data_IF_685981447162
#
_entry.id   IF_685981447162
#
_cell.length_a   1.000
_cell.length_b   1.000
_cell.length_c   1.000
_cell.angle_alpha   90.00
_cell.angle_beta   90.00
_cell.angle_gamma   90.00
#
_symmetry.space_group_name_H-M   'P 1'
#
loop_
_entity.id
_entity.type
_entity.pdbx_description
1 polymer ?
#
# COMPACT_ATOMS: atom_id res chain seq x y z
N UNK A 1 44.69 32.42 -37.79
CA UNK A 1 43.37 31.94 -38.18
C UNK A 1 43.44 31.21 -39.05
N UNK A 2 42.08 30.49 -39.51
CA UNK A 2 41.73 28.79 -39.80
C UNK A 2 41.15 28.65 -41.16
N UNK A 3 41.13 27.43 -41.69
CA UNK A 3 40.53 27.42 -43.08
C UNK A 3 39.51 26.62 -41.99
N UNK A 4 38.16 26.23 -42.77
CA UNK A 4 37.28 25.52 -42.52
C UNK A 4 37.45 23.68 -42.04
N UNK A 5 38.45 23.31 -42.68
CA UNK A 5 38.77 22.01 -42.45
C UNK A 5 39.67 22.35 -41.11
N UNK A 6 40.61 23.13 -41.12
CA UNK A 6 41.51 23.20 -39.64
C UNK A 6 40.73 23.39 -38.63
N UNK A 7 39.71 24.44 -38.53
CA UNK A 7 38.77 24.84 -37.81
C UNK A 7 38.11 24.03 -36.95
N UNK A 8 37.45 22.64 -38.13
CA UNK A 8 36.83 21.60 -38.34
C UNK A 8 37.27 20.14 -37.21
N UNK A 9 38.86 20.19 -37.61
CA UNK A 9 40.06 19.33 -36.70
C UNK A 9 39.88 20.19 -34.96
N UNK A 10 39.94 21.48 -35.15
CA UNK A 10 40.36 21.75 -33.64
C UNK A 10 39.28 21.76 -32.52
N UNK A 11 37.95 21.94 -33.34
CA UNK A 11 36.70 21.67 -32.37
C UNK A 11 35.85 20.98 -32.10
N UNK A 12 36.31 19.34 -33.45
CA UNK A 12 36.00 18.65 -33.27
C UNK A 12 34.39 18.04 -34.06
N UNK A 13 34.28 19.02 -34.85
CA UNK A 13 32.84 19.12 -35.87
C UNK A 13 33.50 18.86 -36.77
N UNK A 14 32.34 18.51 -37.70
CA UNK A 14 32.43 17.97 -38.93
C UNK A 14 32.32 19.39 -39.95
N UNK A 15 33.23 19.24 -41.04
CA UNK A 15 32.64 20.50 -41.55
C UNK A 15 31.34 20.56 -42.55
N UNK A 16 31.06 19.96 -42.57
CA UNK A 16 29.26 19.82 -42.70
C UNK A 16 28.61 20.60 -41.48
N UNK A 17 28.77 20.39 -40.46
CA UNK A 17 27.95 21.15 -39.17
C UNK A 17 28.20 22.50 -39.40
N UNK A 18 29.96 22.71 -39.57
CA UNK A 18 30.36 24.40 -39.60
C UNK A 18 29.51 24.78 -40.73
N UNK A 19 29.71 24.67 -41.50
CA UNK A 19 28.81 24.76 -42.82
C UNK A 19 27.34 25.21 -42.33
N UNK A 20 26.66 24.40 -42.19
CA UNK A 20 25.69 24.64 -41.02
C UNK A 20 25.33 25.51 -40.02
N UNK A 21 26.37 26.04 -38.98
CA UNK A 21 26.21 26.70 -38.33
C UNK A 21 26.79 28.49 -38.92
N UNK A 22 27.52 28.24 -39.88
CA UNK A 22 27.30 29.57 -41.07
C UNK A 22 26.60 30.26 -41.25
N UNK A 23 25.37 28.75 -42.07
CA UNK A 23 24.66 29.22 -42.79
C UNK A 23 23.28 30.10 -41.44
N UNK A 24 23.04 29.15 -40.11
CA UNK A 24 22.36 29.54 -39.90
C UNK A 24 22.96 31.46 -38.58
N UNK A 25 23.70 31.59 -39.09
CA UNK A 25 24.88 33.22 -38.97
C UNK A 25 25.27 33.08 -36.99
N UNK A 26 25.40 31.86 -37.02
CA UNK A 26 25.99 31.50 -35.42
C UNK A 26 27.66 31.65 -35.39
N UNK A 27 28.35 31.35 -36.71
CA UNK A 27 29.58 31.96 -37.59
C UNK A 27 29.47 32.79 -38.65
N UNK A 28 31.11 33.42 -38.68
CA UNK A 28 30.49 34.47 -39.79
C UNK A 28 32.44 34.52 -40.78
N UNK A 29 33.01 33.88 -41.49
CA UNK A 29 34.83 33.60 -41.57
C UNK A 29 34.31 34.88 -42.28
N UNK A 30 35.63 35.15 -42.20
CA UNK A 30 35.94 36.54 -43.28
C UNK A 30 36.71 36.47 -44.86
N UNK A 31 36.07 37.34 -45.78
CA UNK A 31 36.85 36.01 -46.86
C UNK A 31 37.42 37.25 -47.25
N UNK A 32 38.64 36.28 -48.08
CA UNK A 32 39.85 36.43 -48.69
C UNK A 32 39.52 36.99 -50.32
N UNK A 33 40.62 37.40 -50.71
CA UNK A 33 40.50 38.29 -51.96
C UNK A 33 40.53 36.98 -53.07
N UNK A 34 41.52 35.68 -52.47
CA UNK A 34 41.74 34.63 -53.27
C UNK A 34 39.96 33.40 -53.11
N UNK A 35 39.15 34.17 -52.73
CA UNK A 35 37.90 33.40 -52.38
C UNK A 35 37.19 32.34 -51.14
N UNK A 36 38.93 32.15 -50.23
CA UNK A 36 38.48 31.99 -49.57
C UNK A 36 38.12 31.88 -48.16
N UNK A 37 37.93 31.38 -46.97
CA UNK A 37 37.05 31.88 -45.53
C UNK A 37 38.28 31.66 -44.79
N UNK A 38 38.23 32.31 -43.91
CA UNK A 38 39.15 32.29 -42.77
C UNK A 38 38.50 32.33 -41.42
N UNK A 39 38.83 32.03 -40.31
CA UNK A 39 38.07 32.37 -39.04
C UNK A 39 39.23 32.41 -38.31
N UNK A 40 38.97 33.36 -37.06
CA UNK A 40 40.02 33.66 -36.16
C UNK A 40 39.77 32.65 -34.59
N UNK A 41 40.60 32.84 -33.93
CA UNK A 41 40.65 32.07 -32.47
C UNK A 41 39.13 32.50 -31.66
N UNK A 42 38.50 33.82 -31.86
CA UNK A 42 37.67 34.00 -31.24
C UNK A 42 36.32 32.91 -32.18
N UNK A 43 36.46 32.67 -33.35
CA UNK A 43 35.34 31.57 -34.11
C UNK A 43 35.43 30.36 -33.19
N UNK A 44 36.67 30.00 -32.80
CA UNK A 44 37.05 28.79 -32.29
C UNK A 44 36.56 29.12 -30.44
N UNK A 45 36.38 29.80 -30.00
CA UNK A 45 36.09 30.15 -28.66
C UNK A 45 34.58 30.08 -28.66
N UNK A 46 33.84 30.50 -29.77
CA UNK A 46 32.36 31.16 -29.86
C UNK A 46 31.87 29.43 -30.49
N UNK A 47 32.59 28.85 -31.08
CA UNK A 47 32.24 27.51 -31.12
C UNK A 47 32.21 26.58 -30.07
N UNK A 48 32.99 26.46 -29.06
CA UNK A 48 33.23 25.95 -28.19
C UNK A 48 32.25 26.48 -26.81
N UNK A 49 31.92 27.99 -26.69
CA UNK A 49 30.76 27.98 -26.06
C UNK A 49 29.59 27.55 -26.63
N UNK A 50 29.51 27.24 -27.62
CA UNK A 50 27.88 27.16 -28.54
C UNK A 50 27.64 25.56 -28.22
N UNK A 51 28.59 24.91 -28.09
CA UNK A 51 29.10 23.41 -27.85
C UNK A 51 28.77 23.45 -26.20
N UNK A 52 29.14 24.23 -24.84
CA UNK A 52 28.56 24.33 -24.21
C UNK A 52 27.26 24.44 -23.79
N UNK A 53 26.67 25.47 -24.71
CA UNK A 53 25.12 25.70 -24.53
C UNK A 53 24.38 24.72 -24.76
N UNK A 54 24.72 23.81 -26.11
CA UNK A 54 23.99 22.69 -26.63
C UNK A 54 24.03 21.07 -25.64
N UNK A 55 25.14 21.15 -24.82
CA UNK A 55 24.99 20.37 -24.06
C UNK A 55 24.30 20.41 -22.62
N UNK A 56 23.42 22.05 -22.75
CA UNK A 56 22.63 21.99 -21.47
C UNK A 56 21.41 21.93 -21.75
N UNK A 57 21.24 20.82 -23.84
CA UNK A 57 20.25 21.24 -23.92
C UNK A 57 19.77 22.06 -24.61
N UNK A 58 20.57 23.13 -25.23
CA UNK A 58 19.67 24.18 -25.94
C UNK A 58 19.71 23.84 -27.51
N UNK A 59 18.56 24.35 -28.04
CA UNK A 59 18.27 24.40 -29.54
C UNK A 59 19.78 25.32 -30.27
N UNK A 60 19.84 24.94 -31.17
CA UNK A 60 20.58 25.93 -32.23
C UNK A 60 20.34 27.60 -32.43
N UNK A 61 18.65 28.00 -32.29
CA UNK A 61 18.21 29.02 -32.51
C UNK A 61 18.04 29.49 -30.98
N UNK A 62 18.13 29.03 -29.77
CA UNK A 62 18.32 29.32 -28.74
C UNK A 62 19.95 29.93 -28.36
N UNK A 63 20.72 29.13 -29.28
CA UNK A 63 22.19 29.08 -28.69
C UNK A 63 22.47 30.48 -29.60
N UNK A 64 21.26 30.70 -30.37
CA UNK A 64 21.56 32.05 -31.16
C UNK A 64 20.91 33.27 -30.63
N UNK A 65 20.11 33.14 -30.32
CA UNK A 65 19.43 34.36 -29.01
C UNK A 65 20.41 34.24 -27.85
N UNK A 66 20.93 33.20 -27.59
CA UNK A 66 22.10 33.99 -26.42
C UNK A 66 23.05 34.60 -26.22
N UNK A 67 23.71 34.59 -27.55
CA UNK A 67 24.68 34.42 -28.14
C UNK A 67 24.49 36.24 -28.93
N UNK A 68 22.91 36.62 -29.00
CA UNK A 68 22.78 37.57 -29.53
C UNK A 68 22.28 38.51 -28.13
N UNK A 69 22.27 38.44 -27.13
CA UNK A 69 22.06 38.43 -25.49
C UNK A 69 20.52 38.90 -25.54
N UNK A 70 19.88 38.19 -26.68
CA UNK A 70 18.38 37.98 -26.55
C UNK A 70 17.55 37.01 -25.69
N UNK A 71 18.36 35.95 -24.59
CA UNK A 71 17.78 35.25 -23.71
C UNK A 71 17.13 35.99 -23.23
N UNK A 72 15.52 35.74 -23.16
CA UNK A 72 14.37 35.72 -21.81
C UNK A 72 14.82 34.59 -20.76
N UNK A 73 15.36 34.86 -19.43
CA UNK A 73 15.36 34.08 -18.29
C UNK A 73 14.45 32.79 -18.08
N UNK A 74 13.06 33.11 -18.55
CA UNK A 74 11.98 32.32 -18.61
C UNK A 74 11.90 31.22 -19.39
N UNK A 75 13.05 30.99 -20.92
CA UNK A 75 13.64 30.28 -21.59
C UNK A 75 14.38 28.83 -20.55
N UNK A 76 15.65 29.53 -20.08
CA UNK A 76 16.26 28.69 -19.36
C UNK A 76 15.53 27.98 -18.15
N UNK A 77 14.72 28.67 -17.73
CA UNK A 77 13.87 28.73 -16.37
C UNK A 77 12.87 27.14 -16.79
N UNK A 78 12.48 27.23 -17.88
CA UNK A 78 10.92 26.39 -18.79
C UNK A 78 11.97 25.02 -19.03
N UNK A 79 13.54 25.60 -19.50
CA UNK A 79 14.05 24.15 -19.60
C UNK A 79 15.00 23.58 -18.43
N UNK A 80 15.05 24.13 -17.34
CA UNK A 80 15.29 23.57 -16.22
C UNK A 80 14.15 23.08 -15.60
N UNK A 81 13.44 23.17 -15.50
CA UNK A 81 12.27 22.59 -14.94
C UNK A 81 12.14 21.40 -15.66
N UNK A 82 11.90 21.07 -16.85
CA UNK A 82 11.64 20.52 -17.69
C UNK A 82 12.88 19.32 -17.77
N UNK A 83 14.06 19.23 -17.41
CA UNK A 83 15.12 18.59 -17.09
C UNK A 83 15.02 17.88 -15.84
N UNK A 84 14.03 18.98 -14.59
CA UNK A 84 14.13 18.22 -13.39
C UNK A 84 13.08 17.39 -13.41
N UNK A 85 11.98 17.50 -14.11
CA UNK A 85 10.46 16.58 -14.26
C UNK A 85 11.72 15.19 -15.36
N UNK A 86 12.17 15.02 -16.21
CA UNK A 86 12.87 14.26 -16.98
C UNK A 86 13.73 13.49 -16.09
N UNK A 87 14.53 14.07 -14.96
CA UNK A 87 15.28 13.63 -13.95
C UNK A 87 14.52 12.73 -12.96
N UNK A 88 13.49 13.39 -12.24
CA UNK A 88 12.76 12.75 -11.62
C UNK A 88 11.98 11.44 -11.99
N UNK A 89 11.18 11.60 -13.36
CA UNK A 89 11.18 9.81 -13.98
C UNK A 89 11.95 9.52 -14.34
N UNK A 90 13.28 9.43 -14.48
CA UNK A 90 14.33 8.47 -15.05
C UNK A 90 14.55 8.00 -13.38
N UNK A 91 14.53 8.83 -12.50
CA UNK A 91 14.77 8.43 -10.96
C UNK A 91 14.06 7.19 -10.52
N UNK A 92 12.77 7.67 -11.00
CA UNK A 92 11.79 6.55 -10.47
C UNK A 92 11.74 5.41 -11.20
N UNK A 93 12.00 5.23 -12.71
CA UNK A 93 11.98 4.29 -13.41
C UNK A 93 13.42 3.44 -12.68
N UNK A 94 14.90 4.10 -12.47
CA UNK A 94 15.86 3.64 -11.82
C UNK A 94 15.48 2.63 -10.49
N UNK A 95 14.75 2.84 -9.86
CA UNK A 95 13.79 2.90 -8.48
C UNK A 95 13.35 1.49 -8.66
N UNK A 96 12.43 1.48 -10.26
CA UNK A 96 11.30 0.63 -10.36
C UNK A 96 12.42 -0.84 -10.05
N UNK A 97 12.92 -0.30 -11.33
CA UNK A 97 14.53 -1.36 -12.33
C UNK A 97 15.12 -1.83 -10.56
N UNK A 98 15.94 -1.39 -9.99
CA UNK A 98 16.53 -1.66 -8.98
C UNK A 98 16.04 -2.70 -8.15
N UNK A 99 14.61 -2.25 -7.75
CA UNK A 99 13.13 -3.02 -6.75
C UNK A 99 13.01 -4.26 -7.62
N UNK A 100 13.20 -4.56 -8.65
CA UNK A 100 12.92 -5.59 -9.65
C UNK A 100 13.62 -6.71 -9.98
N UNK A 101 15.03 -5.97 -9.57
CA UNK A 101 15.87 -6.59 -9.40
C UNK A 101 16.28 -7.49 -8.23
N UNK A 102 15.69 -7.13 -7.64
CA UNK A 102 15.80 -7.56 -5.88
C UNK A 102 16.99 -6.78 -4.91
N UNK A 103 17.21 -5.43 -5.09
CA UNK A 103 17.87 -4.69 -4.48
C UNK A 103 17.65 -3.75 -4.18
N UNK A 104 16.56 -3.56 -4.08
CA UNK A 104 15.75 -2.93 -3.11
C UNK A 104 14.22 -3.07 -2.63
N UNK A 105 13.42 -2.29 -1.72
CA UNK A 105 11.70 -3.07 -1.69
C UNK A 105 11.21 -2.26 -2.71
N UNK A 106 10.19 -3.52 -3.20
CA UNK A 106 9.05 -3.44 -3.94
C UNK A 106 7.60 -3.00 -3.48
N UNK A 107 8.09 -2.15 -2.27
CA UNK A 107 6.73 -1.47 -1.40
C UNK A 107 5.31 -1.24 -2.30
N UNK A 108 6.95 0.18 -2.77
CA UNK A 108 5.86 1.42 -3.62
C UNK A 108 5.73 0.80 -4.58
N UNK A 109 6.55 0.14 -5.50
CA UNK A 109 5.36 -0.57 -6.53
C UNK A 109 4.39 -1.33 -6.17
N UNK A 110 4.44 -2.48 -5.51
CA UNK A 110 3.23 -3.05 -5.15
C UNK A 110 2.00 -1.69 -5.03
N UNK A 111 2.26 -1.47 -3.95
CA UNK A 111 0.84 -0.20 -3.55
C UNK A 111 0.28 0.43 -5.00
N UNK A 112 1.56 1.11 -5.37
CA UNK A 112 0.92 2.11 -6.86
C UNK A 112 0.13 0.88 -7.51
N UNK A 113 0.77 -0.32 -7.83
CA UNK A 113 0.47 -1.14 -9.12
C UNK A 113 -0.94 -2.23 -8.44
N UNK A 114 -1.11 -2.53 -6.97
CA UNK A 114 -2.59 -2.55 -6.53
C UNK A 114 -3.49 -1.66 -7.06
N UNK A 115 -2.83 -0.51 -6.45
CA UNK A 115 -3.90 0.54 -6.68
C UNK A 115 -4.23 0.95 -8.23
N UNK A 116 -3.76 1.13 -9.05
CA UNK A 116 -3.83 1.03 -10.73
C UNK A 116 -4.27 -0.30 -11.54
N UNK A 117 -3.54 -1.15 -10.98
CA UNK A 117 -4.15 -2.44 -11.62
C UNK A 117 -4.37 -3.57 -10.78
N UNK A 118 -5.39 -3.54 -9.60
CA UNK A 118 -5.30 -4.88 -8.51
C UNK A 118 -5.26 -6.08 -9.50
N UNK A 119 -5.82 -6.30 -10.00
CA UNK A 119 -6.30 -7.71 -10.88
C UNK A 119 -5.04 -8.35 -12.12
N UNK A 120 -4.34 -7.26 -12.35
CA UNK A 120 -3.09 -7.98 -13.06
C UNK A 120 -2.05 -7.83 -12.17
N UNK A 121 -2.03 -7.13 -11.33
CA UNK A 121 -1.16 -7.56 -10.01
C UNK A 121 -1.09 -8.71 -9.22
N UNK A 122 -2.40 -9.04 -9.22
CA UNK A 122 -2.99 -10.00 -8.41
C UNK A 122 -2.06 -11.22 -9.32
N UNK A 123 -2.61 -11.30 -10.46
CA UNK A 123 -2.13 -12.58 -12.49
C UNK A 123 -1.03 -12.81 -11.81
N UNK A 124 0.03 -11.72 -11.95
CA UNK A 124 0.99 -11.39 -12.28
C UNK A 124 2.06 -12.63 -10.83
N UNK A 125 1.41 -11.91 -9.69
CA UNK A 125 1.92 -12.81 -8.58
C UNK A 125 1.70 -14.17 -8.60
N UNK A 126 0.61 -14.67 -8.41
CA UNK A 126 -0.13 -16.18 -8.85
C UNK A 126 1.21 -16.16 -9.90
N UNK A 127 1.68 -15.72 -11.24
CA UNK A 127 2.62 -16.81 -12.29
C UNK A 127 3.92 -16.38 -11.62
N UNK A 128 4.36 -15.82 -10.72
CA UNK A 128 5.52 -15.51 -10.02
C UNK A 128 5.87 -16.74 -8.97
N UNK A 129 4.91 -17.85 -8.86
CA UNK A 129 4.41 -18.76 -8.01
C UNK A 129 4.16 -19.12 -6.77
N UNK A 130 3.64 -17.93 -6.38
CA UNK A 130 2.92 -16.91 -5.20
C UNK A 130 1.71 -17.78 -5.36
N UNK A 131 1.01 -18.76 -4.04
CA UNK A 131 -0.47 -19.08 -4.06
C UNK A 131 -1.28 -17.92 -3.63
N UNK A 132 -2.51 -18.15 -3.42
CA UNK A 132 -3.56 -16.89 -3.78
C UNK A 132 -3.44 -16.53 -1.67
N UNK A 133 -3.10 -17.51 -1.26
CA UNK A 133 -3.03 -16.92 0.17
C UNK A 133 -1.42 -15.51 0.43
N UNK A 134 -0.52 -16.31 -0.64
CA UNK A 134 0.92 -15.57 -0.41
C UNK A 134 0.85 -14.33 -1.06
N UNK A 135 -0.12 -13.79 -2.27
CA UNK A 135 -0.26 -12.92 -3.24
C UNK A 135 -1.03 -11.97 -2.35
N UNK A 136 -1.97 -12.38 -0.96
CA UNK A 136 -2.87 -11.54 -0.87
C UNK A 136 -2.35 -11.05 0.70
N UNK A 137 -1.00 -11.94 1.09
CA UNK A 137 -0.31 -11.51 1.60
C UNK A 137 1.52 -10.34 1.57
N UNK A 138 1.59 -10.74 0.52
CA UNK A 138 2.22 -9.42 -0.05
C UNK A 138 1.62 -7.90 -0.72
N UNK A 139 0.23 -8.33 -0.97
CA UNK A 139 -0.25 -7.10 -0.83
C UNK A 139 -0.66 -6.11 0.43
N UNK A 140 -0.72 -7.34 1.36
CA UNK A 140 -1.00 -6.28 2.61
C UNK A 140 0.78 -5.76 3.39
N UNK A 141 1.58 -6.81 3.42
CA UNK A 141 2.66 -6.80 4.06
C UNK A 141 3.61 -5.80 3.55
N UNK A 142 3.25 -5.67 1.81
CA UNK A 142 4.14 -4.47 1.08
C UNK A 142 5.54 -4.73 1.36
N UNK A 143 6.45 -5.54 1.95
CA UNK A 143 7.80 -6.40 2.04
C UNK A 143 8.12 -7.01 0.96
N UNK A 144 9.65 -6.64 1.27
CA UNK A 144 10.80 -6.92 -0.65
C UNK A 144 10.85 -8.11 -0.41
N UNK A 145 10.32 -8.47 -1.76
CA UNK A 145 10.19 -10.31 -2.17
C UNK A 145 11.34 -10.98 -2.02
N UNK A 146 12.52 -10.88 -1.83
CA UNK A 146 13.87 -11.27 -1.58
C UNK A 146 13.81 -12.10 -0.60
N UNK A 147 12.96 -11.29 0.84
CA UNK A 147 13.23 -12.11 2.28
C UNK A 147 11.64 -12.44 2.47
N UNK A 148 11.12 -12.57 1.74
CA UNK A 148 9.77 -13.36 2.01
C UNK A 148 9.29 -14.01 3.23
N UNK A 149 9.89 -15.36 2.43
CA UNK A 149 10.12 -16.39 3.34
C UNK A 149 10.85 -16.32 4.52
N UNK A 150 11.73 -15.61 4.98
CA UNK A 150 12.21 -15.40 6.16
C UNK A 150 11.53 -14.80 7.08
N UNK A 151 11.20 -13.20 6.85
CA UNK A 151 10.17 -12.44 7.06
C UNK A 151 9.02 -13.42 7.62
N UNK A 152 8.03 -13.95 6.55
CA UNK A 152 7.25 -14.60 6.83
C UNK A 152 7.29 -16.16 8.60
N UNK A 153 8.99 -16.76 8.08
CA UNK A 153 8.83 -17.45 9.19
C UNK A 153 9.35 -16.87 10.39
N UNK A 154 10.00 -15.53 10.67
CA UNK A 154 9.91 -14.90 11.78
C UNK A 154 8.68 -14.39 12.07
N UNK A 155 7.70 -14.07 11.05
CA UNK A 155 6.59 -13.29 11.81
C UNK A 155 5.73 -13.90 12.14
N UNK A 156 5.55 -15.49 11.53
CA UNK A 156 5.01 -16.85 12.45
C UNK A 156 5.78 -17.06 13.35
N UNK A 157 7.25 -17.18 13.59
CA UNK A 157 7.65 -17.43 15.08
C UNK A 157 6.90 -16.66 16.54
N UNK A 158 6.67 -15.25 15.97
CA UNK A 158 6.09 -14.08 17.02
C UNK A 158 4.57 -15.06 17.20
N UNK A 159 3.91 -14.64 16.07
CA UNK A 159 2.46 -14.76 16.00
C UNK A 159 1.73 -16.56 16.02
N UNK A 160 2.59 -17.54 15.97
CA UNK A 160 1.57 -18.50 16.46
C UNK A 160 1.57 -18.52 18.44
N UNK A 161 2.02 -18.70 18.48
CA UNK A 161 2.05 -18.06 20.28
C UNK A 161 1.20 -17.65 20.83
N UNK A 162 0.70 -16.45 20.28
CA UNK A 162 0.05 -15.20 20.54
C UNK A 162 -1.41 -15.91 20.24
N UNK A 163 -2.65 -15.75 21.64
CA UNK A 163 -4.09 -16.45 21.70
C UNK A 163 -4.82 -15.28 20.35
N UNK A 164 -4.18 -14.07 19.92
CA UNK A 164 -4.75 -13.55 18.49
C UNK A 164 -3.85 -13.05 18.01
N UNK A 165 -4.63 -12.26 16.73
CA UNK A 165 -4.09 -11.89 15.97
C UNK A 165 -4.55 -10.01 15.80
N UNK A 166 -5.04 -9.53 16.42
CA UNK A 166 -5.20 -8.53 16.41
C UNK A 166 -6.04 -7.77 17.97
N UNK A 167 -6.36 -6.77 18.11
CA UNK A 167 -7.09 -6.22 19.43
C UNK A 167 -8.52 -6.22 19.63
N UNK A 168 -9.35 -6.68 20.19
CA UNK A 168 -10.39 -7.44 20.81
C UNK A 168 -10.15 -7.54 22.21
N UNK A 169 -11.80 -7.74 22.48
CA UNK A 169 -11.92 -8.00 23.91
C UNK A 169 -13.26 -8.69 24.30
N UNK A 170 -13.89 -9.61 25.30
CA UNK A 170 -15.42 -10.30 25.20
C UNK A 170 -16.38 -9.47 25.85
N UNK A 171 -16.34 -8.14 26.17
CA UNK A 171 -16.49 -7.17 26.48
C UNK A 171 -17.51 -6.40 25.31
N UNK A 172 -16.58 -6.40 24.39
CA UNK A 172 -16.76 -5.80 23.42
C UNK A 172 -17.74 -6.14 22.43
N UNK A 173 -17.07 -7.20 22.19
CA UNK A 173 -17.64 -8.57 21.02
C UNK A 173 -19.18 -8.21 21.59
N UNK A 174 -19.30 -8.89 23.28
CA UNK A 174 -20.19 -9.31 23.64
C UNK A 174 -21.72 -7.95 23.59
N UNK A 175 -20.98 -6.72 23.98
CA UNK A 175 -21.68 -5.41 23.41
C UNK A 175 -22.29 -5.73 22.09
N UNK A 176 -21.74 -5.79 21.15
CA UNK A 176 -22.12 -5.38 19.95
C UNK A 176 -23.17 -6.67 19.45
N UNK A 177 -22.69 -7.90 20.06
CA UNK A 177 -24.23 -8.90 20.20
C UNK A 177 -25.58 -8.48 20.70
N UNK A 178 -25.08 -8.13 22.05
CA UNK A 178 -26.24 -7.35 22.99
C UNK A 178 -27.09 -6.52 22.12
N UNK A 179 -26.64 -5.49 21.65
CA UNK A 179 -26.97 -4.40 20.23
C UNK A 179 -27.78 -5.14 19.26
N UNK A 180 -27.93 -6.11 18.38
CA UNK A 180 -28.53 -6.93 17.52
C UNK A 180 -29.97 -6.82 18.24
N UNK A 181 -30.93 -6.43 17.45
CA UNK A 181 -32.54 -6.62 18.00
C UNK A 181 -33.39 -7.58 17.52
N UNK A 182 -32.67 -8.88 17.11
CA UNK A 182 -32.69 -10.34 17.57
C UNK A 182 -32.03 -11.00 17.36
N UNK A 183 -32.16 -12.19 18.16
CA UNK A 183 -30.72 -13.62 18.38
C UNK A 183 -30.72 -13.95 17.22
N UNK A 184 -29.46 -13.35 16.39
CA UNK A 184 -29.16 -14.52 15.21
C UNK A 184 -29.50 -15.83 15.41
N UNK A 185 -30.07 -16.72 14.17
CA UNK A 185 -30.28 -18.06 14.26
C UNK A 185 -28.98 -18.72 13.27
N UNK A 186 -27.98 -18.11 12.32
CA UNK A 186 -27.03 -18.91 11.48
C UNK A 186 -26.20 -17.23 11.53
N UNK A 187 -24.94 -17.39 11.67
CA UNK A 187 -23.96 -17.02 11.87
C UNK A 187 -22.74 -17.32 10.92
N UNK A 188 -22.24 -16.66 10.38
CA UNK A 188 -21.04 -17.09 9.55
C UNK A 188 -19.64 -15.46 10.34
N UNK A 189 -18.62 -16.09 10.68
CA UNK A 189 -18.08 -15.32 11.62
C UNK A 189 -16.53 -15.76 10.35
N UNK A 190 -16.00 -14.49 9.60
CA UNK A 190 -15.60 -14.45 8.63
C UNK A 190 -14.13 -13.74 9.00
N UNK A 191 -12.97 -14.57 8.61
CA UNK A 191 -11.81 -14.16 9.49
C UNK A 191 -11.36 -14.49 10.62
N UNK A 192 -12.13 -15.82 10.84
CA UNK A 192 -12.36 -15.93 12.23
C UNK A 192 -11.22 -16.22 12.82
N UNK A 193 -9.84 -16.48 12.63
CA UNK A 193 -8.54 -16.51 12.69
C UNK A 193 -8.48 -18.07 13.57
N UNK A 194 -8.05 -17.46 15.41
CA UNK A 194 -7.82 -18.49 16.21
C UNK A 194 -9.08 -18.50 16.80
N UNK A 195 -10.36 -18.46 16.56
CA UNK A 195 -11.98 -17.82 16.78
C UNK A 195 -12.25 -17.18 17.92
N UNK A 196 -11.61 -16.04 18.33
CA UNK A 196 -11.41 -15.47 19.11
C UNK A 196 -13.35 -14.77 19.11
N UNK A 197 -13.50 -14.41 18.51
CA UNK A 197 -15.43 -14.14 18.25
C UNK A 197 -16.37 -15.27 18.13
N UNK A 198 -15.70 -16.44 17.44
CA UNK A 198 -16.59 -17.72 17.15
C UNK A 198 -17.06 -18.48 18.54
N UNK A 199 -15.86 -18.05 19.32
CA UNK A 199 -15.82 -18.69 20.80
C UNK A 199 -16.96 -18.39 21.84
N UNK A 200 -16.94 -16.90 21.35
CA UNK A 200 -17.62 -15.82 21.92
C UNK A 200 -19.07 -16.48 22.03
N UNK A 201 -19.26 -15.82 20.27
CA UNK A 201 -20.66 -16.43 19.69
C UNK A 201 -20.94 -17.64 20.19
N UNK A 202 -20.47 -19.29 20.03
CA UNK A 202 -21.14 -20.02 20.19
C UNK A 202 -21.03 -20.08 21.82
N UNK A 203 -20.75 -19.67 22.88
CA UNK A 203 -21.17 -19.47 24.39
C UNK A 203 -22.16 -18.68 24.56
N UNK A 204 -22.53 -17.54 23.98
CA UNK A 204 -23.71 -16.81 24.25
C UNK A 204 -25.05 -16.73 22.97
N UNK A 205 -24.90 -17.73 22.14
CA UNK A 205 -25.58 -17.92 21.37
C UNK A 205 -26.30 -19.19 20.88
N UNK A 206 -27.58 -20.15 20.21
CA UNK A 206 -27.52 -21.24 19.95
C UNK A 206 -27.76 -21.28 18.17
N UNK A 207 -27.56 -20.34 17.51
CA UNK A 207 -27.06 -20.03 16.34
C UNK A 207 -26.27 -21.17 16.04
N UNK A 208 -26.04 -21.72 14.14
CA UNK A 208 -25.67 -22.02 14.00
C UNK A 208 -24.40 -20.95 13.26
N UNK A 209 -23.40 -21.70 13.11
CA UNK A 209 -21.78 -20.70 13.67
C UNK A 209 -21.25 -21.33 12.36
N UNK A 210 -21.05 -20.60 11.26
CA UNK A 210 -19.71 -20.94 9.97
C UNK A 210 -18.47 -19.89 10.43
N UNK A 211 -17.47 -21.07 10.90
CA UNK A 211 -16.49 -19.70 10.94
C UNK A 211 -15.13 -20.17 9.57
N UNK A 212 -15.38 -18.97 9.48
CA UNK A 212 -14.22 -18.89 7.79
C UNK A 212 -12.86 -18.17 8.12
N UNK A 213 -11.90 -18.55 7.41
CA UNK A 213 -10.22 -18.52 7.18
C UNK A 213 -9.68 -19.18 6.74
N UNK A 214 -8.24 -18.39 5.90
CA UNK A 214 -8.06 -18.42 5.00
C UNK A 214 -6.82 -19.60 5.63
N UNK A 215 -6.31 -19.97 6.72
CA UNK A 215 -5.43 -20.14 7.43
C UNK A 215 -6.24 -21.78 8.16
N UNK A 216 -5.85 -22.84 7.68
CA UNK A 216 -6.16 -24.40 7.55
C UNK A 216 -5.45 -24.49 9.26
N UNK A 217 -4.60 -23.97 10.32
CA UNK A 217 -4.08 -24.33 11.02
C UNK A 217 -4.50 -23.57 12.42
N UNK A 218 -5.10 -22.26 11.42
CA UNK A 218 -5.86 -21.84 12.90
C UNK A 218 -6.92 -22.17 13.10
N UNK A 219 -7.92 -22.67 12.21
CA UNK A 219 -9.03 -23.43 12.22
C UNK A 219 -8.71 -24.70 12.78
N UNK A 220 -7.68 -25.68 12.32
CA UNK A 220 -7.38 -26.52 13.25
C UNK A 220 -7.28 -26.63 15.16
N UNK A 221 -6.55 -25.41 15.27
CA UNK A 221 -6.40 -25.23 16.49
C UNK A 221 -7.44 -24.63 17.25
N UNK A 222 -8.60 -23.96 16.03
CA UNK A 222 -9.65 -23.51 16.75
C UNK A 222 -10.96 -24.69 16.52
N UNK A 223 -10.78 -25.47 16.36
CA UNK A 223 -11.22 -26.78 16.02
C UNK A 223 -11.19 -27.74 17.91
N UNK A 224 -10.21 -28.13 18.12
CA UNK A 224 -9.77 -28.38 19.07
C UNK A 224 -9.93 -27.25 20.33
N UNK A 225 -10.02 -26.85 20.45
CA UNK A 225 -10.34 -25.48 21.27
C UNK A 225 -12.07 -25.58 21.55
N UNK A 226 -12.59 -25.28 21.09
CA UNK A 226 -14.39 -25.98 20.61
C UNK A 226 -14.59 -26.85 21.14
N UNK A 227 -13.55 -28.33 20.59
CA UNK A 227 -13.96 -29.90 21.29
C UNK A 227 -13.57 -30.12 22.87
N UNK A 228 -12.58 -29.04 23.48
CA UNK A 228 -12.63 -29.09 24.76
C UNK A 228 -13.52 -27.93 25.26
N UNK A 229 -14.08 -27.41 25.07
CA UNK A 229 -15.03 -26.35 25.37
C UNK A 229 -16.59 -27.16 25.42
N UNK A 230 -16.77 -28.04 24.91
CA UNK A 230 -18.17 -28.97 24.20
C UNK A 230 -18.88 -27.57 23.40
N UNK A 231 -18.29 -26.85 22.55
CA UNK A 231 -19.04 -26.11 21.57
C UNK A 231 -18.69 -26.22 20.37
N UNK A 232 -18.48 -27.42 19.52
CA UNK A 232 -18.16 -27.76 18.43
C UNK A 232 -19.18 -28.38 17.70
N UNK A 233 -19.82 -28.91 18.41
CA UNK A 233 -21.77 -29.45 17.38
C UNK A 233 -22.52 -28.39 17.18
N UNK A 234 -22.57 -27.10 16.80
CA UNK A 234 -22.85 -25.91 16.25
C UNK A 234 -21.76 -25.52 15.23
N UNK A 235 -21.07 -25.40 15.68
CA UNK A 235 -19.88 -24.67 14.68
C UNK A 235 -19.06 -25.59 13.74
N UNK A 236 -19.43 -24.78 12.15
CA UNK A 236 -18.61 -25.65 10.95
C UNK A 236 -17.56 -24.69 10.92
N UNK A 237 -16.24 -25.16 10.76
CA UNK A 237 -15.04 -24.84 10.17
C UNK A 237 -14.79 -24.89 8.68
N UNK A 238 -14.36 -23.68 7.88
CA UNK A 238 -14.59 -23.61 6.97
C UNK A 238 -13.11 -23.04 6.29
N UNK A 239 -12.27 -23.67 5.72
CA UNK A 239 -10.72 -23.15 5.19
C UNK A 239 -11.33 -22.23 3.61
N UNK A 240 -11.32 -21.12 3.44
CA UNK A 240 -11.93 -20.25 2.68
C UNK A 240 -11.27 -19.08 2.42
N UNK A 241 -11.54 -18.51 1.35
CA UNK A 241 -10.77 -16.55 1.52
C UNK A 241 -12.26 -15.93 1.34
N UNK A 242 -11.76 -14.98 2.57
CA UNK A 242 -13.16 -14.01 2.33
C UNK A 242 -13.92 -13.33 1.48
N UNK A 243 -12.86 -13.31 0.16
CA UNK A 243 -13.36 -12.46 -1.69
C UNK A 243 -13.97 -13.55 -1.92
N UNK A 244 -14.09 -15.19 -2.08
CA UNK A 244 -14.83 -16.00 -2.55
C UNK A 244 -15.02 -16.87 -1.52
N UNK A 245 -16.72 -16.77 -1.12
CA UNK A 245 -17.25 -17.34 -0.06
C UNK A 245 -17.44 -18.08 -0.79
N UNK A 246 -17.45 -19.39 -0.65
CA UNK A 246 -18.50 -21.00 -1.00
C UNK A 246 -19.93 -20.87 -0.41
N UNK A 247 -20.57 -20.16 -0.27
CA UNK A 247 -22.01 -20.20 0.38
C UNK A 247 -23.09 -19.54 -0.88
N UNK A 248 -23.85 -19.30 -0.83
CA UNK A 248 -25.56 -19.61 -1.51
C UNK A 248 -25.58 -18.30 -0.96
N UNK A 249 -26.27 -17.21 -1.65
CA UNK A 249 -26.67 -15.81 -1.46
C UNK A 249 -28.17 -15.95 -0.54
N UNK A 250 -28.12 -15.26 0.70
CA UNK A 250 -29.06 -15.29 1.74
C UNK A 250 -29.00 -16.38 2.77
N UNK A 251 -28.23 -16.53 2.75
CA UNK A 251 -28.00 -17.68 3.82
C UNK A 251 -27.88 -17.59 5.51
N UNK A 252 -27.10 -16.74 5.62
CA UNK A 252 -26.98 -16.35 7.26
C UNK A 252 -27.89 -14.93 7.53
N UNK A 253 -28.25 -14.80 8.89
CA UNK A 253 -29.03 -13.81 9.69
C UNK A 253 -28.05 -12.82 10.24
N UNK A 254 -26.58 -13.45 10.50
CA UNK A 254 -25.71 -12.27 10.88
C UNK A 254 -24.37 -12.39 10.28
N UNK A 255 -23.62 -11.55 9.88
CA UNK A 255 -22.09 -11.80 9.79
C UNK A 255 -21.49 -11.13 10.66
N UNK A 256 -20.60 -11.66 11.14
CA UNK A 256 -19.30 -11.18 12.16
C UNK A 256 -18.28 -11.60 11.55
N UNK A 257 -17.23 -10.42 11.80
CA UNK A 257 -15.69 -9.92 10.99
C UNK A 257 -14.92 -9.12 11.75
N UNK A 258 -14.32 -9.57 12.79
CA UNK A 258 -13.14 -8.58 13.41
C UNK A 258 -12.20 -8.28 12.86
N UNK A 259 -11.89 -7.42 12.96
CA UNK A 259 -10.16 -7.15 12.59
C UNK A 259 -9.72 -7.77 11.16
N UNK A 260 -10.72 -8.18 10.54
CA UNK A 260 -9.77 -8.60 9.03
C UNK A 260 -10.85 -8.32 7.67
N UNK A 261 -11.72 -7.75 7.98
CA UNK A 261 -12.64 -6.70 7.12
C UNK A 261 -12.07 -5.76 6.11
N UNK A 262 -11.15 -5.42 6.68
CA UNK A 262 -9.71 -4.83 6.18
C UNK A 262 -9.22 -4.97 4.95
N UNK A 263 -8.84 -6.54 4.89
CA UNK A 263 -7.68 -7.15 3.85
C UNK A 263 -8.20 -6.92 2.75
N UNK A 264 -9.98 -7.20 2.48
CA UNK A 264 -10.45 -7.22 1.29
C UNK A 264 -10.58 -5.71 1.04
N UNK A 265 -10.58 -4.67 1.68
CA UNK A 265 -11.01 -3.20 2.15
C UNK A 265 -12.67 -3.29 2.08
N UNK A 266 -13.38 -2.67 2.67
CA UNK A 266 -14.28 -2.46 4.09
C UNK A 266 -15.50 -2.59 2.79
N UNK A 267 -15.36 -1.43 2.02
CA UNK A 267 -16.72 -1.69 1.03
C UNK A 267 -16.63 -2.19 0.07
N UNK A 268 -15.63 -2.90 -0.25
CA UNK A 268 -15.74 -4.52 -0.75
C UNK A 268 -16.59 -5.48 0.03
N UNK A 269 -16.32 -5.74 1.13
CA UNK A 269 -17.04 -6.79 2.35
C UNK A 269 -18.34 -6.58 2.52
N UNK A 270 -18.71 -5.01 2.56
CA UNK A 270 -19.90 -4.15 2.71
C UNK A 270 -20.88 -5.26 1.54
N UNK A 271 -20.03 -4.64 0.18
CA UNK A 271 -21.00 -4.79 -0.88
C UNK A 271 -21.13 -6.45 -1.23
N UNK A 272 -19.83 -7.50 -1.28
CA UNK A 272 -20.21 -8.88 -1.17
C UNK A 272 -21.02 -9.94 -0.54
N UNK A 273 -20.45 -9.15 1.17
CA UNK A 273 -21.11 -10.07 2.00
C UNK A 273 -22.05 -9.92 2.33
N UNK A 274 -22.70 -8.55 2.08
CA UNK A 274 -24.30 -8.11 1.68
C UNK A 274 -25.46 -9.08 1.37
N UNK A 275 -24.67 -9.92 0.33
CA UNK A 275 -25.61 -10.97 -0.72
C UNK A 275 -25.28 -12.28 0.15
N UNK A 276 -24.74 -12.59 1.28
CA UNK A 276 -24.54 -13.49 1.94
C UNK A 276 -26.36 -13.57 3.23
N UNK A 277 -26.23 -12.08 3.55
CA UNK A 277 -27.33 -11.74 3.97
C UNK A 277 -28.72 -11.93 3.62
N UNK A 278 -29.24 -12.89 4.81
CA UNK A 278 -30.89 -12.99 4.90
C UNK A 278 -31.59 -11.34 4.57
N UNK A 279 -32.88 -11.17 4.45
CA UNK A 279 -33.83 -9.99 4.48
C UNK A 279 -33.88 -9.49 6.15
N UNK A 280 -33.22 -8.33 6.24
CA UNK A 280 -33.37 -7.39 7.22
C UNK A 280 -31.70 -8.26 8.37
N UNK A 281 -30.85 -9.19 7.91
CA UNK A 281 -30.17 -9.68 8.40
C UNK A 281 -28.92 -8.99 8.87
N UNK A 282 -28.05 -8.76 9.97
CA UNK A 282 -26.90 -8.18 10.27
C UNK A 282 -25.74 -8.36 9.68
N UNK A 283 -24.79 -7.22 9.74
CA UNK A 283 -23.33 -7.29 10.17
C UNK A 283 -23.10 -6.70 11.13
N UNK A 284 -22.29 -7.59 12.03
CA UNK A 284 -21.23 -6.33 12.98
C UNK A 284 -19.65 -6.51 12.24
N UNK A 285 -19.15 -5.67 12.17
CA UNK A 285 -17.79 -5.91 11.55
C UNK A 285 -17.34 -4.73 12.22
N UNK A 286 -16.00 -5.34 12.66
CA UNK A 286 -14.83 -4.24 13.61
C UNK A 286 -13.75 -3.68 12.19
N UNK A 287 -13.25 -1.91 12.45
CA UNK A 287 -12.79 -1.15 11.38
C UNK A 287 -11.49 -0.49 12.05
N UNK A 288 -10.65 -0.52 11.97
CA UNK A 288 -9.47 0.61 12.13
C UNK A 288 -9.91 2.03 11.57
N UNK A 289 -10.16 3.02 12.21
CA UNK A 289 -10.22 4.46 12.36
C UNK A 289 -9.73 5.76 12.61
N UNK A 290 -9.73 6.92 11.91
CA UNK A 290 -9.22 8.18 12.76
C UNK A 290 -10.16 8.61 13.67
N UNK A 291 -9.94 8.15 15.02
CA UNK A 291 -10.86 9.02 16.07
C UNK A 291 -10.89 10.36 15.79
N UNK A 292 -9.84 11.35 15.31
CA UNK A 292 -9.35 12.81 15.54
C UNK A 292 -9.91 13.22 13.81
N UNK A 293 -9.92 14.21 13.43
CA UNK A 293 -9.96 15.27 12.33
C UNK A 293 -8.15 15.67 12.11
N UNK A 294 -7.70 15.74 12.87
CA UNK A 294 -5.92 16.16 12.90
C UNK A 294 -5.47 15.41 13.84
N UNK A 295 -4.94 14.15 13.13
CA UNK A 295 -4.01 12.74 13.54
C UNK A 295 -2.22 13.70 13.22
N UNK A 296 -1.92 12.87 13.73
CA UNK A 296 -0.04 13.05 13.79
C UNK A 296 0.07 12.70 12.60
N UNK A 297 1.11 13.69 11.95
CA UNK A 297 1.70 13.32 10.76
C UNK A 297 2.91 11.72 10.69
N UNK A 298 2.90 11.47 11.78
CA UNK A 298 3.81 10.48 12.04
C UNK A 298 2.97 8.98 12.40
N UNK A 299 1.68 9.26 12.73
CA UNK A 299 0.27 8.22 12.56
C UNK A 299 -0.05 8.25 11.25
N UNK A 300 -0.08 9.26 10.54
CA UNK A 300 -0.54 9.51 9.44
C UNK A 300 0.07 7.92 8.59
N UNK A 301 1.68 8.96 7.89
CA UNK A 301 2.62 8.27 7.59
C UNK A 301 2.61 6.64 7.79
N UNK A 302 2.89 6.27 9.02
CA UNK A 302 2.69 4.63 9.39
C UNK A 302 1.46 4.25 9.02
N UNK A 303 0.04 4.91 8.59
CA UNK A 303 -1.15 4.08 8.63
C UNK A 303 -1.52 4.25 7.18
N UNK A 304 -0.89 4.93 6.06
CA UNK A 304 -0.50 5.24 4.84
C UNK A 304 -0.33 4.07 4.50
N UNK A 305 1.06 3.45 4.98
CA UNK A 305 1.74 2.84 4.57
C UNK A 305 1.22 0.99 4.79
N UNK A 306 0.66 0.85 5.54
CA UNK A 306 0.12 -0.59 6.64
C UNK A 306 -1.33 -0.41 5.96
N UNK A 307 -2.37 0.29 6.32
CA UNK A 307 -3.92 0.40 5.82
C UNK A 307 -4.00 1.91 5.17
N UNK A 308 -4.08 2.24 3.62
CA UNK A 308 -3.96 3.32 3.38
C UNK A 308 -5.85 3.82 3.19
N UNK A 309 -6.70 2.60 3.25
CA UNK A 309 -8.35 3.05 3.42
C UNK A 309 -8.68 3.19 5.26
N UNK A 310 -7.76 3.59 5.73
CA UNK A 310 -8.59 4.14 7.23
C UNK A 310 -8.96 5.31 7.49
N UNK A 311 -9.88 5.59 7.32
CA UNK A 311 -11.20 6.66 7.38
C UNK A 311 -11.57 7.15 8.87
N UNK A 312 -11.71 8.47 8.84
CA UNK A 312 -13.03 9.03 9.68
C UNK A 312 -14.05 8.17 10.48
N UNK A 313 -14.64 8.46 11.32
CA UNK A 313 -16.00 7.67 11.78
C UNK A 313 -17.41 8.04 10.60
N UNK A 314 -17.36 9.67 10.63
CA UNK A 314 -18.38 9.78 9.64
C UNK A 314 -18.32 9.71 7.89
N UNK A 315 -17.46 9.67 7.55
CA UNK A 315 -16.66 8.87 5.90
C UNK A 315 -17.13 7.22 6.19
N UNK A 316 -16.84 6.77 7.31
CA UNK A 316 -16.93 5.20 7.17
C UNK A 316 -18.43 5.04 7.71
N UNK A 317 -19.29 5.78 8.21
CA UNK A 317 -20.46 5.72 8.52
C UNK A 317 -21.32 6.05 7.27
N UNK A 318 -20.80 6.88 6.23
CA UNK A 318 -21.55 7.62 5.05
C UNK A 318 -21.43 5.91 3.78
N UNK A 319 -20.50 5.66 3.84
CA UNK A 319 -19.55 4.49 3.31
C UNK A 319 -20.66 3.06 3.55
N UNK A 320 -20.92 3.17 4.69
CA UNK A 320 -21.95 1.67 5.06
C UNK A 320 -23.72 1.96 4.74
N UNK A 321 -23.76 3.54 4.83
CA UNK A 321 -25.15 3.87 4.07
C UNK A 321 -25.20 3.66 2.89
N UNK A 322 -24.52 4.39 2.08
CA UNK A 322 -24.36 4.02 0.72
C UNK A 322 -23.95 2.69 -0.04
N UNK A 323 -23.79 1.50 0.96
CA UNK A 323 -23.58 0.57 0.74
C UNK A 323 -25.12 -0.32 0.84
N UNK A 324 -25.80 0.23 1.40
CA UNK A 324 -27.25 -0.45 1.99
C UNK A 324 -27.80 -0.62 3.36
N UNK A 325 -26.68 -0.25 3.59
CA UNK A 325 -27.25 -0.61 5.34
C UNK A 325 -27.69 0.24 6.11
N UNK A 326 -28.48 0.18 6.90
CA UNK A 326 -28.71 0.62 8.42
C UNK A 326 -27.78 0.85 9.37
N UNK A 327 -27.41 1.87 9.91
CA UNK A 327 -26.26 1.62 11.29
C UNK A 327 -27.05 1.96 12.92
N UNK A 328 -27.44 0.82 13.26
CA UNK A 328 -27.76 0.63 14.36
C UNK A 328 -26.97 1.11 15.77
N UNK A 329 -25.51 0.74 15.45
CA UNK A 329 -25.00 1.31 16.81
C UNK A 329 -23.61 1.19 16.28
N UNK A 330 -22.73 2.13 17.16
CA UNK A 330 -21.39 1.80 16.60
C UNK A 330 -20.28 2.57 17.79
N UNK A 331 -19.35 1.87 18.27
CA UNK A 331 -18.61 2.25 18.92
C UNK A 331 -16.91 2.24 18.98
N UNK A 332 -16.27 2.75 19.70
CA UNK A 332 -14.94 2.53 20.46
C UNK A 332 -14.51 1.47 20.96
N UNK A 333 -13.55 0.42 20.34
CA UNK A 333 -13.32 -0.50 21.30
C UNK A 333 -12.55 -0.58 22.52
N UNK A 334 -12.62 -0.51 23.75
CA UNK A 334 -11.88 -0.63 25.05
C UNK A 334 -10.58 -0.29 24.72
N UNK A 335 -10.04 0.00 25.49
CA UNK A 335 -8.82 0.68 25.50
C UNK A 335 -8.15 -1.19 26.49
N UNK A 336 -8.65 -1.89 26.55
CA UNK A 336 -8.32 -3.47 27.30
C UNK A 336 -8.16 -4.25 25.85
N UNK A 337 -9.36 -3.85 25.26
CA UNK A 337 -9.02 -4.57 23.61
C UNK A 337 -7.43 -4.47 23.07
N UNK A 338 -6.81 -3.14 23.27
CA UNK A 338 -5.72 -3.39 22.71
C UNK A 338 -4.51 -3.85 23.55
N UNK A 339 -4.77 -3.27 25.48
CA UNK A 339 -3.92 -4.12 25.84
C UNK A 339 -3.70 -5.21 25.90
N UNK A 340 -4.81 -6.40 25.65
CA UNK A 340 -4.77 -7.89 25.75
C UNK A 340 -4.65 -8.25 24.21
N UNK A 341 -3.75 -7.83 23.30
CA UNK A 341 -3.41 -7.88 22.07
C UNK A 341 -1.73 -7.26 21.96
N UNK A 342 -1.61 -6.30 22.56
CA UNK A 342 -0.26 -5.66 22.26
C UNK A 342 0.88 -5.55 23.97
N UNK A 343 0.11 -6.35 25.07
CA UNK A 343 1.01 -6.86 26.22
C UNK A 343 1.95 -8.18 25.72
N UNK A 344 0.63 -9.31 25.34
CA UNK A 344 1.28 -10.81 25.02
C UNK A 344 2.33 -10.62 23.90
N UNK A 345 1.79 -9.21 23.11
CA UNK A 345 2.94 -9.21 21.84
C UNK A 345 4.12 -8.97 21.81
N UNK A 346 4.48 -7.72 22.82
CA UNK A 346 5.64 -6.89 23.34
C UNK A 346 6.64 -8.32 23.86
N UNK A 347 5.75 -9.29 24.92
CA UNK A 347 6.25 -9.84 26.10
C UNK A 347 6.97 -10.92 24.82
N UNK A 348 6.39 -11.71 23.60
CA UNK A 348 6.78 -12.31 23.16
C UNK A 348 8.10 -11.62 22.05
N UNK A 349 8.18 -10.74 21.71
CA UNK A 349 9.18 -9.87 20.63
C UNK A 349 10.03 -9.85 21.75
N UNK A 350 9.91 -9.78 22.81
CA UNK A 350 11.11 -9.23 23.70
C UNK A 350 11.78 -11.02 24.27
N UNK A 351 10.91 -11.52 24.31
CA UNK A 351 11.56 -13.14 24.51
C UNK A 351 12.32 -14.02 22.75
N UNK A 352 11.69 -13.99 21.92
CA UNK A 352 12.77 -13.66 20.78
C UNK A 352 13.60 -13.13 19.78
N UNK A 353 13.53 -11.91 19.98
CA UNK A 353 14.51 -11.04 19.47
C UNK A 353 15.69 -11.42 19.67
N UNK A 354 16.38 -12.07 20.70
CA UNK A 354 17.90 -12.34 20.94
C UNK A 354 18.33 -12.89 19.95
N UNK A 355 17.28 -14.21 19.97
CA UNK A 355 17.82 -15.10 18.92
C UNK A 355 17.10 -14.69 17.01
N UNK A 356 16.94 -13.64 16.86
CA UNK A 356 16.53 -13.19 15.54
C UNK A 356 17.13 -11.61 15.42
N UNK A 357 18.16 -11.09 15.54
CA UNK A 357 19.04 -9.76 15.66
C UNK A 357 18.54 -8.24 14.56
N UNK A 358 18.43 -9.22 13.44
CA UNK A 358 18.45 -8.64 12.05
C UNK A 358 16.97 -9.06 11.26
N UNK A 359 16.09 -9.50 11.96
CA UNK A 359 14.55 -9.78 11.75
C UNK A 359 13.57 -8.27 11.28
N UNK A 360 13.48 -8.23 10.11
CA UNK A 360 12.68 -7.33 9.34
C UNK A 360 11.06 -7.03 10.04
N UNK A 361 11.02 -8.77 10.51
CA UNK A 361 9.65 -8.69 11.23
C UNK A 361 9.74 -7.86 12.47
N UNK A 362 10.52 -8.56 13.04
CA UNK A 362 10.57 -7.99 14.77
C UNK A 362 10.62 -6.14 14.87
N UNK A 363 11.75 -6.03 13.72
CA UNK A 363 11.33 -4.10 13.86
C UNK A 363 10.27 -3.57 13.32
N UNK A 364 9.39 -4.16 12.45
CA UNK A 364 8.53 -3.83 11.90
C UNK A 364 7.09 -3.56 12.99
N UNK A 365 7.43 -4.77 13.59
CA UNK A 365 6.23 -5.24 14.97
C UNK A 365 6.74 -4.05 16.18
N UNK A 366 7.78 -3.94 16.44
CA UNK A 366 8.41 -3.04 17.58
C UNK A 366 7.69 -1.58 16.93
N UNK A 367 7.84 -0.84 15.32
CA UNK A 367 7.54 0.16 14.93
C UNK A 367 6.23 -0.19 15.16
N UNK A 368 5.47 -0.56 14.84
CA UNK A 368 3.76 -1.06 15.59
C UNK A 368 3.58 -0.36 16.58
N UNK A 369 3.88 -1.32 17.95
CA UNK A 369 4.19 -1.28 18.55
C UNK A 369 3.99 0.10 19.48
N UNK A 370 5.12 0.79 18.95
CA UNK A 370 5.69 2.22 19.22
C UNK A 370 4.42 3.38 18.99
N UNK A 371 3.90 3.50 17.20
CA UNK A 371 2.61 3.86 17.38
C UNK A 371 1.43 3.51 18.06
N UNK A 372 1.29 2.54 18.33
CA UNK A 372 0.06 2.14 19.36
C UNK A 372 0.63 2.89 20.49
N UNK A 373 1.66 2.93 21.21
CA UNK A 373 2.10 3.29 22.38
C UNK A 373 2.25 4.86 22.55
N UNK A 374 2.52 5.73 21.87
CA UNK A 374 2.36 6.91 21.32
C UNK A 374 1.43 7.94 20.69
N UNK A 375 0.33 6.95 19.73
CA UNK A 375 -0.86 7.25 19.12
C UNK A 375 -1.88 7.00 19.33
N UNK A 376 -2.40 6.01 20.42
CA UNK A 376 -3.75 5.15 20.53
C UNK A 376 -4.62 6.56 21.31
N UNK A 377 -5.35 6.56 20.47
CA UNK A 377 -6.63 7.80 20.92
C UNK A 377 -7.00 8.61 19.75
N UNK A 378 -5.67 8.66 18.98
CA UNK A 378 -5.79 9.54 17.39
C UNK A 378 -6.49 8.46 16.52
N UNK A 379 -6.13 6.96 16.75
CA UNK A 379 -6.87 5.79 15.89
C UNK A 379 -7.29 5.11 17.28
N UNK A 380 -8.42 4.27 16.43
CA UNK A 380 -9.04 3.42 16.92
C UNK A 380 -9.49 2.06 16.43
N UNK A 381 -9.94 0.72 16.98
CA UNK A 381 -10.97 0.02 16.63
C UNK A 381 -12.14 0.42 16.85
N UNK A 382 -12.87 0.72 15.80
CA UNK A 382 -14.44 1.18 16.21
C UNK A 382 -15.46 -0.52 15.52
N UNK A 383 -16.28 -0.77 16.75
CA UNK A 383 -17.08 -1.82 16.26
C UNK A 383 -18.60 -1.28 15.29
N UNK A 384 -18.57 -1.46 14.30
CA UNK A 384 -20.13 -1.01 13.54
C UNK A 384 -21.24 -2.33 13.69
N UNK A 385 -22.24 -2.02 14.19
CA UNK A 385 -23.44 -2.80 14.10
C UNK A 385 -24.76 -2.42 13.16
N UNK A 386 -24.71 -3.19 11.69
CA UNK A 386 -25.28 -2.83 10.81
C UNK A 386 -26.43 -3.69 10.34
N UNK A 387 -27.39 -2.91 9.87
CA UNK A 387 -29.00 -3.49 9.15
C UNK A 387 -28.89 -3.79 7.76
N UNK A 388 -28.97 -5.37 7.02
CA UNK A 388 -28.53 -5.00 5.48
C UNK A 388 -30.35 -3.98 5.32
N UNK A 389 -30.36 -2.88 4.42
CA UNK A 389 -31.57 -1.59 4.07
C UNK A 389 -31.90 -2.84 3.06
N UNK A 390 -33.19 -2.49 3.11
CA UNK A 390 -34.39 -2.94 2.08
C UNK A 390 -33.89 -3.49 0.59
#
# INVERSE_FOLDING_TARGET
MYRISELADKVGLSRSTLLYYEKQGLLRGSRQTNGYRLYSDKDVQQLHLLQQLQSGGLTLKECKSFLDSKVQRAVLEKRLQRLDEDIAQKQQARELLVALLGQSSLRIWHQQTDKLAPDAHLEWLKQQGFNEQQALHLKWLSKDMNEHDQYMADFMTVFQTLERWGPGCDADSLKALLTLPTIPSKIIDIGCGKGFSTRLLAKHTLAEIVAVDNEQSALDELGERLAEQGLDTRVTLSCASMTDLPFTPESFDCIWSEGSAYIMGIEQALTQWRKLLTNRGYMVVSDLIWLTDNPSQEAVAFWEGEYPDMQTIEKRLSQMRQAGFEVIDHFTLREQAWHDYYQPLKARVAEVKASMPKSNAIADIEREIAIYEHYLGEFGYRMFVLRKGA
#
